data_IF_124450321767
#
_entry.id   IF_124450321767
#
_cell.length_a   1.000
_cell.length_b   1.000
_cell.length_c   1.000
_cell.angle_alpha   90.00
_cell.angle_beta   90.00
_cell.angle_gamma   90.00
#
_symmetry.space_group_name_H-M   'P 1'
#
loop_
_entity.id
_entity.type
_entity.pdbx_description
1 polymer ?
#
# COMPACT_ATOMS: atom_id res chain seq x y z
N UNK A 1 7.08 26.71 -34.53
CA UNK A 1 6.49 26.34 -36.10
C UNK A 1 5.94 25.06 -35.73
N UNK A 2 4.54 24.63 -36.21
CA UNK A 2 3.49 23.25 -36.06
C UNK A 2 4.27 22.56 -37.36
N UNK A 3 5.16 21.70 -37.38
CA UNK A 3 5.57 20.99 -38.93
C UNK A 3 4.50 19.77 -38.55
N UNK A 4 3.40 19.36 -39.19
CA UNK A 4 2.87 18.50 -39.39
C UNK A 4 3.10 17.64 -39.61
N UNK A 5 3.76 16.44 -39.75
CA UNK A 5 4.51 15.45 -40.26
C UNK A 5 3.13 14.87 -41.04
N UNK A 6 3.35 14.21 -41.93
CA UNK A 6 2.73 13.14 -42.91
C UNK A 6 3.12 11.91 -43.41
N UNK A 7 2.29 11.05 -43.34
CA UNK A 7 2.80 9.74 -43.78
C UNK A 7 1.87 9.01 -44.35
N UNK A 8 2.67 8.35 -45.60
CA UNK A 8 1.91 7.90 -46.45
C UNK A 8 1.93 6.17 -46.14
N UNK A 9 1.15 5.25 -45.83
CA UNK A 9 0.69 3.88 -45.31
C UNK A 9 0.18 3.17 -46.10
N UNK A 10 0.89 2.18 -46.85
CA UNK A 10 -0.34 0.81 -47.82
C UNK A 10 -0.86 0.02 -46.80
N UNK A 11 0.16 -0.37 -45.88
CA UNK A 11 -0.49 -1.27 -45.00
C UNK A 11 -0.45 -0.94 -43.06
N UNK A 12 -1.07 -1.78 -42.32
CA UNK A 12 -1.72 -1.58 -41.33
C UNK A 12 0.15 -1.27 -40.40
N UNK A 13 0.83 -2.35 -40.91
CA UNK A 13 2.22 -2.48 -40.23
C UNK A 13 2.86 -1.04 -39.80
N UNK A 14 2.77 -0.39 -41.45
CA UNK A 14 3.32 0.73 -41.36
C UNK A 14 2.80 1.82 -40.73
N UNK A 15 1.41 1.78 -40.38
CA UNK A 15 0.63 2.34 -39.38
C UNK A 15 0.79 2.21 -38.39
N UNK A 16 1.09 1.20 -37.39
CA UNK A 16 1.39 0.50 -36.37
C UNK A 16 3.35 1.09 -36.41
N UNK A 17 3.78 0.92 -37.05
CA UNK A 17 5.26 1.43 -36.99
C UNK A 17 5.52 2.96 -36.72
N UNK A 18 4.74 3.43 -37.69
CA UNK A 18 5.10 5.20 -37.56
C UNK A 18 4.02 5.21 -36.12
N UNK A 19 3.60 4.83 -35.92
CA UNK A 19 2.67 4.82 -34.36
C UNK A 19 3.49 5.00 -33.11
N UNK A 20 4.34 3.92 -33.37
CA UNK A 20 5.92 3.62 -32.37
C UNK A 20 6.47 4.51 -32.69
N UNK A 21 6.94 4.76 -33.60
CA UNK A 21 8.09 6.11 -33.53
C UNK A 21 7.38 7.30 -33.36
N UNK A 22 6.37 7.61 -33.46
CA UNK A 22 5.62 8.93 -32.78
C UNK A 22 5.74 8.95 -31.45
N UNK A 23 5.29 7.79 -30.85
CA UNK A 23 5.47 7.37 -29.61
C UNK A 23 6.50 7.56 -28.34
N UNK A 24 7.38 7.01 -29.20
CA UNK A 24 8.90 7.09 -28.55
C UNK A 24 9.39 8.69 -28.74
N UNK A 25 8.83 9.65 -29.99
CA UNK A 25 9.37 10.80 -29.79
C UNK A 25 8.93 12.25 -28.83
N UNK A 26 7.59 11.42 -28.61
CA UNK A 26 6.63 12.40 -27.78
C UNK A 26 7.19 12.00 -26.01
N UNK A 27 7.85 11.49 -25.87
CA UNK A 27 8.20 11.22 -24.37
C UNK A 27 7.30 11.02 -23.91
N UNK A 28 6.18 10.11 -24.26
CA UNK A 28 4.97 9.44 -23.07
C UNK A 28 5.32 8.75 -22.26
N UNK A 29 4.84 8.46 -21.15
CA UNK A 29 5.17 7.52 -19.80
C UNK A 29 4.35 6.76 -19.96
N UNK A 30 4.49 5.35 -20.04
CA UNK A 30 3.62 4.28 -20.58
C UNK A 30 3.81 3.98 -18.95
N UNK A 31 3.00 3.43 -18.03
CA UNK A 31 2.91 2.70 -16.81
C UNK A 31 1.59 1.51 -16.86
N UNK A 32 2.55 0.48 -16.00
CA UNK A 32 1.44 -0.85 -15.49
C UNK A 32 0.58 -0.38 -14.02
N UNK A 33 -0.87 -0.47 -14.75
CA UNK A 33 -1.71 0.24 -13.21
C UNK A 33 -1.39 -0.59 -12.44
N UNK A 34 -1.63 -0.32 -11.00
CA UNK A 34 -1.21 -0.95 -9.52
C UNK A 34 -2.06 -1.57 -9.26
N UNK A 35 -3.53 -1.13 -9.61
CA UNK A 35 -4.77 -1.87 -9.78
C UNK A 35 -5.05 -3.19 -10.71
N UNK A 36 -5.68 -2.91 -11.81
CA UNK A 36 -5.92 -3.94 -12.55
C UNK A 36 -4.89 -4.25 -13.38
N UNK A 37 -3.55 -3.37 -13.46
CA UNK A 37 -2.10 -4.56 -13.76
C UNK A 37 -2.15 -4.03 -15.68
N UNK A 38 -3.00 -3.37 -16.33
CA UNK A 38 -2.95 -2.93 -17.45
C UNK A 38 -2.17 -1.89 -17.85
N UNK A 39 -1.67 -1.69 -19.29
CA UNK A 39 -0.75 -0.21 -19.01
C UNK A 39 -1.38 0.66 -19.88
N UNK A 40 -0.94 2.21 -19.31
CA UNK A 40 -1.68 3.05 -19.28
C UNK A 40 -0.82 4.17 -19.74
N UNK A 41 -0.96 5.70 -20.22
CA UNK A 41 -0.76 7.24 -20.40
C UNK A 41 -0.93 7.82 -19.20
N UNK A 42 -0.65 8.14 -18.16
CA UNK A 42 -0.99 9.31 -17.49
C UNK A 42 -1.05 9.92 -17.69
N UNK A 43 -2.36 10.79 -17.67
CA UNK A 43 -2.88 12.20 -18.83
C UNK A 43 -1.96 13.54 -17.85
N UNK A 44 -2.36 13.67 -16.49
CA UNK A 44 -2.09 15.05 -15.99
C UNK A 44 -0.80 15.24 -14.55
N UNK A 45 -0.65 14.13 -14.41
CA UNK A 45 0.73 13.82 -12.81
C UNK A 45 1.28 12.79 -13.38
N UNK A 46 2.47 13.24 -13.80
CA UNK A 46 3.73 11.79 -13.91
C UNK A 46 3.74 10.93 -12.60
N UNK A 47 3.11 11.16 -11.66
CA UNK A 47 3.23 10.51 -10.42
C UNK A 47 2.05 9.51 -10.31
N UNK A 48 1.43 9.44 -10.88
CA UNK A 48 -0.34 8.54 -11.06
C UNK A 48 0.06 7.41 -11.25
N UNK A 49 -0.19 6.30 -10.13
CA UNK A 49 -0.03 4.92 -10.71
C UNK A 49 -1.21 4.11 -10.50
N UNK A 50 -2.52 4.45 -10.78
CA UNK A 50 -3.70 3.91 -11.23
C UNK A 50 -4.13 4.41 -12.70
N UNK A 51 -4.73 3.68 -13.55
CA UNK A 51 -5.54 3.95 -14.93
C UNK A 51 -6.88 4.73 -14.67
N UNK A 52 -7.85 5.23 -15.24
CA UNK A 52 -9.00 6.00 -15.10
C UNK A 52 -10.27 4.58 -16.10
N UNK A 53 -9.76 3.71 -16.27
CA UNK A 53 -10.67 2.42 -16.55
C UNK A 53 -11.32 1.96 -15.19
N UNK A 54 -12.16 1.23 -15.78
CA UNK A 54 -13.33 0.44 -14.66
C UNK A 54 -12.33 -0.49 -13.74
N UNK A 55 -12.63 -0.55 -12.55
CA UNK A 55 -12.02 -1.38 -11.84
C UNK A 55 -12.95 -2.76 -11.93
N UNK A 56 -11.42 -3.67 -11.40
CA UNK A 56 -11.73 -5.13 -11.75
C UNK A 56 -12.55 -5.45 -10.52
N UNK A 57 -12.42 -4.76 -9.51
CA UNK A 57 -13.15 -5.12 -7.87
C UNK A 57 -14.49 -4.21 -7.85
N UNK A 58 -14.86 -3.33 -8.47
CA UNK A 58 -15.71 -2.69 -8.52
C UNK A 58 -16.18 -1.71 -10.01
N UNK A 59 -17.47 -2.04 -10.58
CA UNK A 59 -17.36 -1.98 -11.66
C UNK A 59 -18.25 -0.47 -12.14
N UNK A 60 -18.53 0.15 -10.40
CA UNK A 60 -18.81 1.52 -10.20
C UNK A 60 -17.97 2.69 -10.35
N UNK A 61 -16.46 1.95 -10.29
CA UNK A 61 -15.50 3.23 -9.57
C UNK A 61 -14.54 2.72 -10.82
N UNK A 62 -13.77 3.67 -11.19
CA UNK A 62 -12.19 3.67 -11.98
C UNK A 62 -11.76 3.08 -10.99
N UNK A 63 -10.18 2.14 -11.23
CA UNK A 63 -9.35 1.93 -10.70
C UNK A 63 -8.48 2.75 -9.78
N UNK A 64 -8.39 4.04 -10.45
CA UNK A 64 -8.02 5.30 -9.82
C UNK A 64 -8.84 5.35 -8.48
N UNK A 65 -10.12 5.27 -8.35
CA UNK A 65 -10.87 5.84 -7.15
C UNK A 65 -11.07 4.85 -6.56
N UNK A 66 -11.03 3.64 -6.83
CA UNK A 66 -10.83 2.30 -5.85
C UNK A 66 -9.50 2.22 -5.09
N UNK A 67 -8.43 1.88 -6.19
CA UNK A 67 -7.04 2.19 -5.70
C UNK A 67 -6.90 3.15 -4.52
N UNK A 68 -6.83 4.31 -4.88
CA UNK A 68 -6.96 5.71 -3.71
C UNK A 68 -7.85 5.33 -3.05
N UNK A 69 -8.55 4.80 -2.25
CA UNK A 69 -10.01 4.43 -1.38
C UNK A 69 -8.92 3.49 -0.32
N UNK A 70 -8.68 2.36 -1.53
CA UNK A 70 -8.14 1.29 -0.96
C UNK A 70 -7.24 1.48 0.30
N UNK A 71 -6.30 2.43 -0.61
CA UNK A 71 -4.77 2.65 -0.07
C UNK A 71 -4.90 3.45 0.72
N UNK A 72 -5.97 4.37 1.34
CA UNK A 72 -6.33 5.17 1.92
C UNK A 72 -6.62 4.25 3.00
N UNK A 73 -7.71 3.16 3.20
CA UNK A 73 -7.93 2.39 4.22
C UNK A 73 -7.00 1.91 5.04
N UNK A 74 -5.79 1.42 4.29
CA UNK A 74 -4.69 0.72 4.31
C UNK A 74 -4.00 1.48 5.32
N UNK A 75 -3.93 2.72 5.28
CA UNK A 75 -2.89 4.07 5.77
C UNK A 75 -3.46 3.67 7.25
N UNK A 76 -5.27 3.99 7.15
CA UNK A 76 -5.59 4.20 8.49
C UNK A 76 -5.53 3.03 9.24
N UNK A 77 -5.79 1.79 8.93
CA UNK A 77 -5.14 0.91 9.59
C UNK A 77 -4.15 0.44 10.16
N UNK A 78 -2.66 1.00 9.32
CA UNK A 78 -1.71 1.13 9.49
C UNK A 78 -1.23 2.27 11.15
N UNK A 79 -1.64 3.23 10.81
CA UNK A 79 -1.84 4.04 11.61
C UNK A 79 -2.53 3.54 13.08
N UNK A 80 -3.47 3.03 12.98
CA UNK A 80 -4.24 2.72 14.14
C UNK A 80 -3.37 1.17 15.18
N UNK A 81 -3.13 0.43 14.20
CA UNK A 81 -1.81 -0.74 14.44
C UNK A 81 -0.30 -0.26 15.49
N UNK A 82 -0.07 1.00 14.74
CA UNK A 82 1.14 1.57 15.38
C UNK A 82 0.92 1.99 16.76
N UNK A 83 -0.37 3.02 16.71
CA UNK A 83 -0.58 3.93 17.83
C UNK A 83 -1.02 2.94 18.88
N UNK A 84 -1.91 2.07 18.65
CA UNK A 84 -2.25 0.75 19.85
C UNK A 84 -0.40 0.13 19.91
N UNK A 85 0.12 -0.25 19.41
CA UNK A 85 1.69 -0.93 19.40
C UNK A 85 1.90 0.08 20.67
N UNK A 86 2.36 1.02 20.06
CA UNK A 86 3.15 2.70 21.28
C UNK A 86 2.72 2.60 22.63
N UNK A 87 1.31 2.59 22.76
CA UNK A 87 0.51 2.97 23.95
C UNK A 87 0.48 1.82 24.73
N UNK A 88 0.27 0.67 23.78
CA UNK A 88 1.08 -0.62 25.08
C UNK A 88 2.12 -1.04 25.31
N UNK A 89 2.91 -0.30 24.48
CA UNK A 89 4.63 -0.62 24.94
C UNK A 89 5.49 0.12 26.16
N UNK A 90 4.40 1.64 25.82
CA UNK A 90 4.44 2.77 27.05
C UNK A 90 4.34 2.40 28.41
N UNK A 91 3.07 1.25 28.19
CA UNK A 91 2.30 1.20 29.17
C UNK A 91 3.44 -0.15 29.89
N UNK A 92 4.01 -1.05 29.48
CA UNK A 92 4.49 -2.36 29.98
C UNK A 92 5.12 -1.57 30.43
N UNK A 93 6.60 -0.72 30.01
CA UNK A 93 7.88 -0.35 29.90
C UNK A 93 7.41 0.51 30.95
N UNK A 94 6.63 1.27 31.50
CA UNK A 94 6.55 2.21 32.65
C UNK A 94 6.24 1.18 34.02
N UNK A 95 5.53 0.53 33.49
CA UNK A 95 5.29 -0.71 35.11
C UNK A 95 6.72 -1.29 35.04
N UNK A 96 7.69 -2.08 34.52
CA UNK A 96 8.81 -2.59 34.30
C UNK A 96 9.68 -1.87 35.51
N UNK A 97 9.66 -0.50 34.89
CA UNK A 97 10.45 0.83 35.80
C UNK A 97 10.31 0.98 36.88
N UNK A 98 8.84 1.19 37.47
CA UNK A 98 8.17 1.14 38.66
C UNK A 98 8.50 -0.12 39.76
N UNK A 99 8.33 -0.79 39.27
CA UNK A 99 8.61 -2.49 39.65
C UNK A 99 9.68 -2.97 39.21
N UNK A 100 11.05 -2.27 39.80
CA UNK A 100 12.28 -3.30 39.27
C UNK A 100 12.67 -4.62 40.13
N UNK A 101 12.07 -4.38 41.37
CA UNK A 101 12.10 -6.09 42.20
C UNK A 101 11.38 -7.23 41.74
N UNK A 102 10.10 -6.47 40.78
CA UNK A 102 9.28 -7.68 40.18
C UNK A 102 9.77 -8.25 38.74
N UNK A 103 10.55 -9.50 38.40
CA UNK A 103 11.06 -9.72 37.16
C UNK A 103 10.38 -10.27 36.18
N UNK A 104 8.72 -10.30 36.76
CA UNK A 104 7.39 -10.65 36.02
C UNK A 104 7.20 -9.38 34.99
N UNK A 105 7.38 -7.69 35.33
CA UNK A 105 6.95 -7.25 34.51
C UNK A 105 7.89 -6.95 33.43
N UNK A 106 9.15 -7.05 33.94
CA UNK A 106 10.31 -6.76 32.48
C UNK A 106 10.07 -8.11 31.81
N UNK A 107 9.84 -9.53 32.07
CA UNK A 107 9.54 -10.68 30.98
C UNK A 107 8.71 -9.97 30.35
N UNK A 108 7.19 -9.66 31.18
CA UNK A 108 6.41 -8.90 30.14
C UNK A 108 6.41 -7.95 29.01
N UNK A 109 7.33 -7.24 29.19
CA UNK A 109 7.39 -6.41 28.01
C UNK A 109 8.28 -7.09 26.95
N UNK A 110 9.17 -7.90 27.15
CA UNK A 110 10.39 -8.43 26.20
C UNK A 110 8.92 -10.04 25.82
N UNK A 111 8.61 -10.50 26.16
CA UNK A 111 6.98 -11.29 25.73
C UNK A 111 6.38 -10.50 24.92
N UNK A 112 5.68 -9.49 25.37
CA UNK A 112 4.87 -8.64 24.08
C UNK A 112 6.10 -8.14 22.76
N UNK A 113 7.16 -7.88 23.12
CA UNK A 113 8.03 -7.47 21.86
C UNK A 113 8.24 -8.31 20.68
N UNK A 114 8.67 -9.60 21.83
CA UNK A 114 8.86 -10.65 20.46
C UNK A 114 7.23 -10.80 19.86
N UNK A 115 6.52 -11.37 20.47
CA UNK A 115 5.53 -11.52 19.99
C UNK A 115 4.70 -10.52 18.96
N UNK A 116 4.47 -9.45 19.36
CA UNK A 116 4.75 -8.15 18.18
C UNK A 116 5.29 -8.11 16.75
N UNK A 117 6.12 -8.75 17.35
CA UNK A 117 8.09 -8.70 16.25
C UNK A 117 7.40 -9.79 15.15
N UNK A 118 6.96 -11.16 15.50
CA UNK A 118 6.72 -12.66 14.82
C UNK A 118 5.08 -11.91 14.32
N UNK A 119 4.37 -11.56 14.79
CA UNK A 119 3.35 -11.41 14.46
C UNK A 119 3.07 -10.23 13.27
N UNK A 120 4.17 -9.36 12.75
CA UNK A 120 4.90 -8.36 12.15
C UNK A 120 5.09 -9.17 10.73
N UNK A 121 6.05 -9.87 11.31
CA UNK A 121 7.04 -11.01 10.66
C UNK A 121 5.91 -12.06 9.59
N UNK A 122 4.75 -11.90 10.63
CA UNK A 122 3.55 -13.46 9.50
C UNK A 122 2.83 -12.34 8.74
N UNK A 123 2.58 -10.92 8.96
CA UNK A 123 1.68 -10.42 8.30
C UNK A 123 2.42 -9.68 7.00
N UNK A 124 3.62 -9.71 7.37
CA UNK A 124 4.67 -9.14 5.77
C UNK A 124 4.93 -10.80 4.72
N UNK A 125 4.40 -12.31 4.98
CA UNK A 125 4.65 -13.04 4.88
C UNK A 125 3.43 -13.53 4.26
N UNK A 126 1.95 -13.04 4.25
CA UNK A 126 1.16 -12.79 4.32
C UNK A 126 0.06 -14.25 5.01
N UNK A 127 0.85 -14.77 5.90
CA UNK A 127 -0.20 -15.68 7.11
C UNK A 127 -0.88 -15.01 7.91
N UNK A 128 -0.88 -13.74 7.91
CA UNK A 128 -1.63 -12.89 8.70
C UNK A 128 -2.07 -11.88 8.14
N UNK A 129 -3.00 -11.25 8.73
CA UNK A 129 -3.80 -9.78 7.97
C UNK A 129 -3.38 -8.78 9.01
N UNK A 130 -3.26 -7.41 8.73
CA UNK A 130 -3.28 -6.55 9.35
C UNK A 130 -4.05 -6.09 10.25
N UNK A 131 -5.40 -6.79 10.02
CA UNK A 131 -6.67 -6.69 10.87
C UNK A 131 -6.74 -7.65 12.61
N UNK A 132 -5.75 -9.00 12.20
CA UNK A 132 -5.26 -10.01 12.95
C UNK A 132 -4.74 -8.94 13.60
N UNK A 133 -3.48 -8.28 13.16
CA UNK A 133 -2.39 -7.68 14.03
C UNK A 133 -3.12 -6.74 15.06
N UNK A 134 -4.33 -5.85 14.89
CA UNK A 134 -4.90 -5.16 15.13
C UNK A 134 -5.63 -5.78 16.70
N UNK A 135 -6.32 -6.56 15.86
CA UNK A 135 -7.04 -7.37 17.04
C UNK A 135 -6.35 -7.99 18.05
N UNK A 136 -5.05 -8.61 17.85
CA UNK A 136 -3.99 -9.06 18.41
C UNK A 136 -3.54 -7.87 19.91
N UNK A 137 -3.61 -6.49 19.41
CA UNK A 137 -3.06 -5.11 20.07
C UNK A 137 -4.11 -5.40 20.83
N UNK A 138 -5.02 -5.31 20.50
CA UNK A 138 -6.79 -4.79 21.18
C UNK A 138 -6.68 -5.65 22.28
N UNK A 139 -7.08 -7.22 22.37
CA UNK A 139 -7.14 -8.04 23.48
C UNK A 139 -5.54 -7.96 24.33
N UNK A 140 -4.51 -7.40 23.76
CA UNK A 140 -3.36 -7.32 24.89
C UNK A 140 -3.50 -6.26 25.43
N UNK A 141 -4.33 -4.91 25.10
CA UNK A 141 -5.01 -4.26 25.76
C UNK A 141 -5.79 -4.25 26.78
N UNK A 142 -6.76 -4.86 26.31
CA UNK A 142 -7.81 -5.09 27.36
C UNK A 142 -7.37 -6.50 28.38
N UNK A 143 -6.43 -7.02 28.46
CA UNK A 143 -5.94 -8.24 29.10
C UNK A 143 -5.01 -7.06 30.23
N UNK A 144 -5.25 -6.36 30.52
CA UNK A 144 -4.65 -5.44 31.68
C UNK A 144 -5.51 -4.99 32.59
N UNK A 145 -6.99 -6.06 32.48
CA UNK A 145 -7.64 -6.16 34.06
C UNK A 145 -7.12 -7.75 34.36
#
# INVERSE_FOLDING_TARGET
CNYSKQYSCEYISEVCLVTILELQESHYIIKKCGNCGKYFIPYNRADTIYCDNISPQDDKRTCKEYGSQKLWYDKLKQDEAKKLYRNIYMAKQMQAKRYLDIPKYAKNLEKYKTQSKQLKKDVKEGKKSEAEYIEWLKNVKEKKV
#
